data_IF_478876142599
#
_entry.id   IF_478876142599
#
_cell.length_a   1.000
_cell.length_b   1.000
_cell.length_c   1.000
_cell.angle_alpha   90.00
_cell.angle_beta   90.00
_cell.angle_gamma   90.00
#
_symmetry.space_group_name_H-M   'P 1'
#
loop_
_entity.id
_entity.type
_entity.pdbx_description
1 polymer ?
#
# COMPACT_ATOMS: atom_id res chain seq x y z
N UNK A 1 -31.06 -24.94 19.55
CA UNK A 1 -31.94 -23.60 19.96
C UNK A 1 -31.40 -22.42 19.78
N UNK A 2 -30.82 -21.44 18.92
CA UNK A 2 -30.06 -20.33 19.03
C UNK A 2 -30.95 -19.51 19.70
N UNK A 3 -30.23 -18.23 19.99
CA UNK A 3 -30.75 -16.88 21.03
C UNK A 3 -31.27 -16.08 19.51
N UNK A 4 -32.04 -15.74 19.84
CA UNK A 4 -32.87 -14.65 18.44
C UNK A 4 -31.83 -13.14 18.47
N UNK A 5 -31.56 -12.97 19.62
CA UNK A 5 -30.25 -11.80 19.72
C UNK A 5 -29.32 -12.15 19.04
N UNK A 6 -28.47 -13.36 19.10
CA UNK A 6 -27.06 -13.87 18.20
C UNK A 6 -27.98 -13.89 16.38
N UNK A 7 -29.25 -14.43 16.13
CA UNK A 7 -29.62 -14.40 15.03
C UNK A 7 -29.20 -13.17 14.09
N UNK A 8 -29.97 -12.17 15.01
CA UNK A 8 -30.21 -10.46 14.83
C UNK A 8 -28.72 -9.99 14.67
N UNK A 9 -27.87 -10.52 15.14
CA UNK A 9 -26.64 -9.23 15.74
C UNK A 9 -25.38 -10.39 15.32
N UNK A 10 -25.61 -11.23 14.78
CA UNK A 10 -24.35 -12.01 14.32
C UNK A 10 -23.33 -11.58 12.83
N UNK A 11 -22.33 -11.35 12.96
CA UNK A 11 -21.66 -11.14 11.45
C UNK A 11 -21.18 -12.70 11.16
N UNK A 12 -21.91 -13.23 9.82
CA UNK A 12 -21.16 -14.54 9.06
C UNK A 12 -20.39 -14.46 8.79
N UNK A 13 -19.24 -14.30 8.81
CA UNK A 13 -18.06 -14.03 7.78
C UNK A 13 -17.43 -15.51 6.78
N UNK A 14 -18.02 -15.57 5.66
CA UNK A 14 -17.40 -16.24 4.82
C UNK A 14 -16.40 -16.58 4.31
N UNK A 15 -15.88 -17.88 3.47
CA UNK A 15 -14.62 -17.77 3.29
C UNK A 15 -13.14 -17.88 4.48
N UNK A 16 -13.65 -18.27 5.76
CA UNK A 16 -12.29 -18.72 6.40
C UNK A 16 -11.19 -19.41 5.63
N UNK A 17 -10.36 -19.01 5.65
CA UNK A 17 -9.23 -20.11 5.11
C UNK A 17 -8.31 -20.10 6.79
N UNK A 18 -6.99 -21.15 6.37
CA UNK A 18 -6.05 -21.24 7.31
C UNK A 18 -5.05 -19.97 6.82
N UNK A 19 -4.86 -19.54 5.33
CA UNK A 19 -4.47 -19.03 4.67
C UNK A 19 -4.65 -17.57 4.92
N UNK A 20 -6.37 -16.93 4.73
CA UNK A 20 -5.98 -16.01 4.91
C UNK A 20 -6.74 -14.94 6.03
N UNK A 21 -6.26 -15.90 7.51
CA UNK A 21 -6.36 -15.53 8.91
C UNK A 21 -8.32 -15.00 8.85
N UNK A 22 -8.45 -14.60 10.36
CA UNK A 22 -9.42 -14.18 10.73
C UNK A 22 -9.72 -12.54 10.51
N UNK A 23 -10.71 -12.07 10.21
CA UNK A 23 -11.13 -10.86 10.03
C UNK A 23 -13.17 -10.68 10.85
N UNK A 24 -12.92 -9.40 11.08
CA UNK A 24 -14.27 -8.84 12.15
C UNK A 24 -15.09 -7.78 11.61
N UNK A 25 -15.76 -8.17 10.39
CA UNK A 25 -16.21 -6.76 10.16
C UNK A 25 -17.91 -6.76 9.52
N UNK A 26 -18.06 -5.54 9.70
CA UNK A 26 -19.86 -5.82 9.11
C UNK A 26 -20.32 -6.39 7.64
N UNK A 27 -21.32 -6.18 7.22
CA UNK A 27 -21.70 -6.99 6.00
C UNK A 27 -21.47 -6.03 5.06
N UNK A 28 -21.26 -4.57 5.12
CA UNK A 28 -20.47 -3.50 4.23
C UNK A 28 -19.42 -3.68 3.80
N UNK A 29 -18.44 -3.69 4.88
CA UNK A 29 -17.04 -3.68 5.25
C UNK A 29 -16.79 -5.04 4.71
N UNK A 30 -16.86 -6.33 4.50
CA UNK A 30 -17.33 -7.59 4.24
C UNK A 30 -17.44 -7.87 2.51
N UNK A 31 -18.58 -7.24 1.71
CA UNK A 31 -18.58 -6.95 0.22
C UNK A 31 -17.77 -6.10 -0.24
N UNK A 32 -17.48 -5.07 0.50
CA UNK A 32 -16.26 -3.80 -0.19
C UNK A 32 -15.21 -4.43 -0.39
N UNK A 33 -14.66 -5.77 0.80
CA UNK A 33 -12.92 -6.29 1.02
C UNK A 33 -13.31 -7.13 -0.25
N UNK A 34 -14.78 -7.84 -0.35
CA UNK A 34 -14.59 -8.95 -1.67
C UNK A 34 -14.19 -8.31 -2.82
N UNK A 35 -15.04 -7.06 -2.94
CA UNK A 35 -14.85 -6.70 -4.03
C UNK A 35 -13.60 -6.07 -4.79
N UNK A 36 -12.72 -5.84 -3.79
CA UNK A 36 -11.42 -5.48 -3.69
C UNK A 36 -10.37 -6.53 -3.97
N UNK A 37 -10.82 -7.90 -3.57
CA UNK A 37 -9.74 -9.17 -3.54
C UNK A 37 -10.20 -9.49 -5.07
N UNK A 38 -11.23 -9.57 -5.67
CA UNK A 38 -11.65 -10.60 -7.02
C UNK A 38 -11.73 -9.33 -8.10
N UNK A 39 -10.82 -7.85 -7.67
CA UNK A 39 -10.21 -7.21 -8.89
C UNK A 39 -9.14 -7.05 -9.11
N UNK A 40 -8.21 -6.71 -7.71
CA UNK A 40 -6.90 -6.04 -6.98
C UNK A 40 -6.34 -7.30 -7.18
N UNK A 41 -5.02 -7.03 -7.04
CA UNK A 41 -3.54 -7.95 -6.78
C UNK A 41 -3.25 -7.39 -5.41
N UNK A 42 -3.46 -8.89 -4.64
CA UNK A 42 -2.91 -8.36 -2.96
C UNK A 42 -1.69 -7.63 -3.19
N UNK A 43 -0.62 -6.92 -2.54
CA UNK A 43 -0.09 -6.21 -1.93
C UNK A 43 1.30 -7.07 -2.12
N UNK A 44 1.20 -8.51 -1.43
CA UNK A 44 2.40 -9.59 -1.51
C UNK A 44 2.79 -9.96 -3.00
N UNK A 45 1.97 -9.70 -3.71
CA UNK A 45 2.45 -10.05 -5.26
C UNK A 45 2.49 -9.06 -6.17
N UNK A 46 2.73 -7.74 -5.76
CA UNK A 46 3.30 -6.76 -6.24
C UNK A 46 4.86 -6.83 -6.26
N UNK A 47 5.61 -6.37 -7.46
CA UNK A 47 6.79 -6.68 -7.78
C UNK A 47 7.36 -5.31 -7.23
N UNK A 48 7.00 -5.03 -5.43
CA UNK A 48 7.81 -4.10 -4.77
C UNK A 48 8.21 -3.95 -3.47
N UNK A 49 9.35 -3.84 -2.96
CA UNK A 49 10.55 -4.21 -1.60
C UNK A 49 10.06 -3.53 -1.16
N UNK A 50 8.78 -4.49 0.19
CA UNK A 50 8.21 -3.59 1.29
C UNK A 50 9.38 -3.57 2.30
N UNK A 51 10.01 -2.57 2.04
CA UNK A 51 11.03 -2.53 3.48
C UNK A 51 10.06 -1.29 4.52
N UNK A 52 10.58 -0.81 5.90
CA UNK A 52 9.90 -0.22 7.01
C UNK A 52 10.22 1.57 6.62
N UNK A 53 8.67 2.24 6.23
CA UNK A 53 8.70 3.88 6.34
C UNK A 53 9.27 4.10 5.70
N UNK A 54 10.01 5.09 6.05
CA UNK A 54 11.31 6.25 5.03
C UNK A 54 12.00 5.96 4.18
N UNK A 55 12.68 4.22 4.67
CA UNK A 55 13.31 3.47 3.68
C UNK A 55 12.27 3.19 2.27
N UNK A 56 11.09 3.25 1.96
CA UNK A 56 10.37 2.88 1.06
C UNK A 56 10.26 4.27 0.16
N UNK A 57 10.56 5.38 0.60
CA UNK A 57 10.76 6.10 -1.02
C UNK A 57 11.57 6.01 -1.40
N UNK A 58 11.34 6.18 -3.02
CA UNK A 58 12.40 5.74 -4.13
C UNK A 58 13.31 6.83 -3.95
N UNK A 59 13.84 5.98 -2.99
CA UNK A 59 15.75 7.10 -2.49
C UNK A 59 16.60 7.09 -4.32
N UNK A 60 16.33 6.19 -5.20
CA UNK A 60 16.91 6.70 -6.50
C UNK A 60 16.45 8.09 -7.19
N UNK A 61 14.85 8.34 -6.90
CA UNK A 61 14.57 9.49 -7.22
C UNK A 61 15.28 11.11 -6.88
N UNK A 62 16.37 10.51 -5.63
CA UNK A 62 16.81 11.60 -5.01
C UNK A 62 17.89 11.84 -5.48
N UNK A 63 18.75 10.68 -5.87
CA UNK A 63 20.20 10.60 -6.38
C UNK A 63 19.83 11.01 -8.04
N UNK A 64 21.31 11.88 -8.20
CA UNK A 64 21.05 12.15 -9.88
C UNK A 64 22.74 12.01 -10.04
N UNK A 65 22.76 11.64 -11.51
CA UNK A 65 23.88 11.86 -12.22
C UNK A 65 24.69 13.12 -12.41
N UNK A 66 25.55 13.49 -12.85
CA UNK A 66 26.42 14.83 -13.11
C UNK A 66 25.37 14.81 -14.40
N UNK A 67 25.31 14.72 -15.50
CA UNK A 67 24.53 14.80 -16.56
C UNK A 67 23.52 15.62 -16.46
N UNK A 68 22.17 14.81 -15.65
CA UNK A 68 21.48 15.50 -15.34
C UNK A 68 21.04 16.82 -14.26
N UNK A 69 22.06 16.72 -13.09
CA UNK A 69 22.87 17.72 -12.61
C UNK A 69 23.06 19.41 -13.77
N UNK A 70 24.02 18.72 -14.56
CA UNK A 70 24.18 19.53 -15.41
C UNK A 70 23.35 20.49 -16.32
N UNK A 71 21.64 19.57 -16.67
CA UNK A 71 20.97 19.94 -17.25
C UNK A 71 19.64 20.86 -16.18
N UNK A 72 19.76 20.26 -14.97
CA UNK A 72 19.09 20.94 -13.99
C UNK A 72 19.59 22.53 -13.88
N UNK A 73 20.81 22.73 -13.76
CA UNK A 73 21.63 23.95 -13.46
C UNK A 73 21.35 24.78 -14.57
N UNK A 74 21.20 24.21 -15.77
CA UNK A 74 20.78 25.41 -17.34
C UNK A 74 19.27 25.35 -16.86
N UNK A 75 18.39 24.79 -16.62
CA UNK A 75 17.44 24.90 -16.55
C UNK A 75 16.87 26.22 -15.41
N UNK A 76 17.58 26.08 -14.14
CA UNK A 76 17.09 26.45 -12.99
C UNK A 76 18.62 26.10 -12.22
N UNK A 77 18.95 27.74 -12.45
CA UNK A 77 20.40 27.97 -11.95
C UNK A 77 20.04 28.02 -10.23
N UNK A 78 19.10 28.43 -9.23
CA UNK A 78 18.88 28.15 -8.13
C UNK A 78 18.91 26.61 -7.67
N UNK A 79 19.03 25.63 -8.53
CA UNK A 79 19.31 24.00 -8.02
C UNK A 79 20.19 23.91 -7.58
N UNK A 80 21.28 24.22 -7.48
CA UNK A 80 22.68 24.68 -7.32
C UNK A 80 22.47 24.73 -5.35
N UNK A 81 20.96 25.84 -4.56
CA UNK A 81 21.15 25.92 -3.68
C UNK A 81 20.97 24.46 -2.88
N UNK A 82 20.52 23.83 -3.69
CA UNK A 82 19.18 22.04 -3.23
C UNK A 82 20.42 20.96 -3.60
N UNK A 83 21.05 21.02 -4.63
CA UNK A 83 21.65 19.81 -4.79
C UNK A 83 22.50 19.77 -3.90
N UNK A 84 23.21 18.55 -3.61
CA UNK A 84 24.14 18.36 -2.64
C UNK A 84 25.40 17.08 -3.40
N UNK A 85 26.65 17.36 -3.04
CA UNK A 85 26.93 16.02 -3.43
C UNK A 85 27.00 14.83 -1.93
N UNK A 86 27.07 13.25 -2.65
CA UNK A 86 26.76 12.31 -1.88
C UNK A 86 28.12 11.85 -1.13
#
# INVERSE_FOLDING_TARGET
MTSVFIQQHATIQKGFSKDTGWVILNDVEARIKEKIERIGVPLKEWDVQINYGIKTGFNEAFIIDADTRKELLKKCPKADEIIRPI
#
